data_IF_203707610246
#
_entry.id   IF_203707610246
#
_cell.length_a   1.000
_cell.length_b   1.000
_cell.length_c   1.000
_cell.angle_alpha   90.00
_cell.angle_beta   90.00
_cell.angle_gamma   90.00
#
_symmetry.space_group_name_H-M   'P 1'
#
loop_
_entity.id
_entity.type
_entity.pdbx_description
1 polymer ?
#
# COMPACT_ATOMS: atom_id res chain seq x y z
N UNK A 1 -2.95 -10.22 34.41
CA UNK A 1 -2.79 -10.99 32.71
C UNK A 1 -2.46 -10.12 31.57
N UNK A 2 -1.31 -9.64 31.59
CA UNK A 2 -0.94 -8.93 30.36
C UNK A 2 -0.35 -9.59 29.55
N UNK A 3 -0.83 -10.56 28.58
CA UNK A 3 -0.49 -11.73 27.99
C UNK A 3 0.33 -11.03 26.53
N UNK A 4 -0.52 -9.86 26.00
CA UNK A 4 0.06 -9.07 24.93
C UNK A 4 0.79 -8.06 24.88
N UNK A 5 2.26 -7.86 24.65
CA UNK A 5 2.97 -6.86 24.54
C UNK A 5 2.25 -6.17 23.06
N UNK A 6 1.82 -5.02 22.88
CA UNK A 6 1.36 -4.42 21.80
C UNK A 6 2.04 -4.03 20.89
N UNK A 7 2.14 -5.31 20.22
CA UNK A 7 2.98 -5.31 18.65
C UNK A 7 3.01 -4.06 18.02
N UNK A 8 2.03 -3.06 18.08
CA UNK A 8 2.04 -1.67 17.36
C UNK A 8 2.35 -1.04 17.79
N UNK A 9 4.17 -0.91 18.00
CA UNK A 9 5.17 0.24 18.39
C UNK A 9 4.62 1.78 17.89
N UNK A 10 4.60 2.96 18.47
CA UNK A 10 4.20 4.37 18.48
C UNK A 10 4.62 4.78 17.04
N UNK A 11 4.90 3.60 15.57
CA UNK A 11 5.28 4.22 14.32
C UNK A 11 4.68 4.20 13.64
N UNK A 12 3.49 5.16 13.78
CA UNK A 12 2.41 5.62 12.94
C UNK A 12 2.75 6.98 12.27
N UNK A 13 3.48 7.17 11.87
CA UNK A 13 3.93 8.57 11.02
C UNK A 13 3.49 7.95 9.06
N UNK A 14 3.23 6.72 8.70
CA UNK A 14 3.65 6.25 7.44
C UNK A 14 1.43 5.62 7.43
N UNK A 15 1.01 6.70 5.87
CA UNK A 15 -0.66 5.82 6.24
C UNK A 15 -0.40 4.79 5.52
N UNK A 16 -1.06 3.72 6.12
CA UNK A 16 -0.64 2.91 6.41
C UNK A 16 -1.94 1.65 5.49
N UNK A 17 -1.64 1.92 4.27
CA UNK A 17 -2.69 1.88 3.12
C UNK A 17 -2.22 0.01 2.78
N UNK A 18 -2.63 -0.48 2.76
CA UNK A 18 -2.74 -2.17 2.47
C UNK A 18 -2.06 -2.49 0.89
N UNK A 19 -1.96 -1.37 0.12
CA UNK A 19 -1.72 -1.66 -1.49
C UNK A 19 -0.44 -1.45 -2.08
N UNK A 20 -0.11 -1.92 -2.65
CA UNK A 20 1.68 -2.38 -2.90
C UNK A 20 1.38 -1.99 -4.72
N UNK A 21 1.60 -0.52 -5.12
CA UNK A 21 1.56 -0.35 -6.74
C UNK A 21 2.79 -1.22 -7.18
N UNK A 22 2.18 -1.30 -8.85
CA UNK A 22 2.75 -1.96 -9.86
C UNK A 22 3.66 -1.11 -10.83
N UNK A 23 5.18 -1.51 -10.71
CA UNK A 23 5.96 -0.71 -11.54
C UNK A 23 5.69 -0.37 -12.67
N UNK A 24 5.22 0.40 -13.84
CA UNK A 24 4.78 0.87 -14.88
C UNK A 24 6.01 -0.01 -16.25
N UNK A 25 7.13 0.11 -15.76
CA UNK A 25 8.01 0.24 -16.57
C UNK A 25 8.64 -1.19 -16.55
N UNK A 26 8.18 -2.18 -15.62
CA UNK A 26 9.47 -3.61 -15.25
C UNK A 26 8.22 -4.48 -14.78
N UNK A 27 6.81 -4.11 -14.20
CA UNK A 27 5.81 -4.66 -14.25
C UNK A 27 6.12 -5.50 -12.63
N UNK A 28 6.83 -5.19 -12.14
CA UNK A 28 7.25 -5.90 -10.37
C UNK A 28 6.08 -4.86 -9.17
N UNK A 29 6.17 -5.76 -8.59
CA UNK A 29 5.30 -5.07 -7.45
C UNK A 29 6.53 -4.31 -6.66
N UNK A 30 6.00 -3.27 -6.25
CA UNK A 30 6.87 -2.07 -5.28
C UNK A 30 6.44 -2.17 -3.88
N UNK A 31 6.99 -2.59 -3.05
CA UNK A 31 7.15 -2.79 -1.35
C UNK A 31 7.14 -1.35 -1.19
N UNK A 32 7.09 -0.68 -1.24
CA UNK A 32 7.09 1.60 -1.28
C UNK A 32 5.66 1.75 -0.46
N UNK A 33 5.94 2.72 0.43
CA UNK A 33 5.34 3.96 0.70
C UNK A 33 4.32 4.48 0.29
N UNK A 34 3.18 4.39 0.26
CA UNK A 34 2.45 5.76 -0.45
C UNK A 34 2.26 6.90 0.68
N UNK A 35 2.23 7.98 -0.70
CA UNK A 35 2.81 9.24 0.00
C UNK A 35 1.38 9.86 0.27
N UNK A 36 -0.01 9.88 -0.50
CA UNK A 36 -0.98 10.28 -0.86
C UNK A 36 -2.04 9.23 -1.11
N UNK A 37 -3.10 9.29 -1.03
CA UNK A 37 -4.40 8.77 -1.34
C UNK A 37 -5.35 9.66 -2.21
N UNK A 38 -5.79 9.44 -2.99
CA UNK A 38 -6.76 10.27 -3.88
C UNK A 38 -7.88 9.33 -4.24
N UNK A 39 -8.84 10.09 -3.18
CA UNK A 39 -9.73 9.05 -2.89
C UNK A 39 -10.68 8.94 -4.01
N UNK A 40 -10.96 10.69 -4.15
CA UNK A 40 -12.17 10.73 -5.33
C UNK A 40 -11.69 10.32 -7.03
N UNK A 41 -10.98 10.04 -7.25
CA UNK A 41 -10.71 9.27 -8.30
C UNK A 41 -10.19 7.77 -8.62
N UNK A 42 -9.67 7.37 -6.88
CA UNK A 42 -9.49 5.84 -6.46
C UNK A 42 -7.99 5.46 -6.34
N UNK A 43 -7.40 6.56 -6.44
CA UNK A 43 -5.85 6.58 -6.69
C UNK A 43 -4.91 6.67 -5.29
N UNK A 44 -3.46 5.62 -5.71
CA UNK A 44 -2.39 6.48 -4.33
C UNK A 44 -1.35 6.55 -5.57
N UNK A 45 -0.81 7.42 -4.78
CA UNK A 45 0.41 8.31 -5.21
C UNK A 45 1.57 7.70 -4.11
N UNK A 46 2.81 7.59 -5.11
CA UNK A 46 4.08 7.07 -4.28
C UNK A 46 5.30 7.56 -4.97
N UNK A 47 6.62 7.31 -4.86
CA UNK A 47 7.75 7.74 -5.02
C UNK A 47 8.52 6.40 -5.52
N UNK A 48 8.81 6.17 -6.56
CA UNK A 48 9.58 5.20 -7.48
C UNK A 48 10.89 5.74 -7.57
N UNK A 49 11.94 5.61 -7.10
CA UNK A 49 13.55 6.40 -7.73
C UNK A 49 13.30 7.97 -7.86
N UNK A 50 12.84 8.57 -7.21
CA UNK A 50 12.14 10.16 -6.87
C UNK A 50 11.52 10.72 -8.10
N UNK A 51 10.69 9.91 -8.36
CA UNK A 51 9.44 9.97 -9.50
C UNK A 51 8.36 9.90 -8.93
N UNK A 52 7.79 10.93 -8.66
CA UNK A 52 5.97 10.98 -8.31
C UNK A 52 5.41 9.82 -9.36
N UNK A 53 5.03 9.34 -8.99
CA UNK A 53 3.79 8.18 -10.00
C UNK A 53 2.35 8.23 -9.27
N UNK A 54 1.37 7.83 -9.75
CA UNK A 54 -0.33 7.47 -9.00
C UNK A 54 0.00 6.09 -10.30
N UNK A 55 -1.09 5.25 -9.02
CA UNK A 55 -1.52 4.17 -9.83
C UNK A 55 -3.14 3.76 -9.54
N UNK A 56 -4.27 3.32 -10.21
CA UNK A 56 -5.56 3.23 -9.64
C UNK A 56 -5.49 1.83 -9.16
N UNK A 57 -6.11 1.80 -7.68
CA UNK A 57 -7.11 0.46 -6.97
C UNK A 57 -7.43 -0.15 -7.84
N UNK A 58 -8.15 0.28 -9.01
CA UNK A 58 -9.64 -0.11 -9.44
C UNK A 58 -9.28 -1.15 -10.73
N UNK A 59 -7.77 -1.05 -11.36
CA UNK A 59 -7.61 -1.45 -12.95
C UNK A 59 -6.27 -2.19 -12.45
N UNK A 60 -6.01 -2.59 -11.64
CA UNK A 60 -4.77 -4.60 -11.61
C UNK A 60 -3.60 -3.81 -11.83
N UNK A 61 -3.34 -2.24 -11.26
CA UNK A 61 -1.95 -1.76 -11.00
C UNK A 61 -1.55 -1.77 -9.71
N UNK A 62 -2.51 -2.27 -8.86
CA UNK A 62 -2.16 -2.90 -7.29
C UNK A 62 -2.55 -3.79 -6.84
N UNK A 63 -1.35 -4.25 -5.87
CA UNK A 63 -1.31 -5.74 -5.38
C UNK A 63 -1.58 -5.40 -3.58
N UNK A 64 -2.32 -6.73 -3.75
CA UNK A 64 -3.11 -6.51 -1.93
C UNK A 64 -1.84 -7.33 -1.09
N UNK A 65 -1.42 -6.33 0.48
CA UNK A 65 -0.68 -6.85 1.40
C UNK A 65 -1.37 -8.62 1.51
N UNK A 66 -0.78 -9.35 1.98
CA UNK A 66 -0.95 -10.77 1.68
C UNK A 66 -1.64 -11.17 3.11
N UNK A 67 -2.13 -10.53 4.14
CA UNK A 67 -3.03 -10.49 5.34
C UNK A 67 -3.74 -10.15 4.78
N UNK A 68 -4.14 -8.73 4.41
CA UNK A 68 -5.47 -8.61 3.42
C UNK A 68 -5.86 -8.91 2.28
N UNK A 69 -5.33 -9.29 1.67
CA UNK A 69 -5.96 -10.28 -0.21
C UNK A 69 -5.88 -11.27 0.67
N UNK A 70 -5.78 -12.02 1.68
CA UNK A 70 -6.20 -13.63 2.36
C UNK A 70 -7.82 -13.15 3.09
N UNK A 71 -7.62 -11.88 3.58
CA UNK A 71 -9.47 -11.62 4.52
C UNK A 71 -9.91 -11.22 3.43
N UNK A 72 -9.83 -10.63 1.67
CA UNK A 72 -10.71 -10.07 1.22
C UNK A 72 -10.72 -11.51 0.33
N UNK A 73 -10.63 -12.74 0.30
CA UNK A 73 -11.41 -13.82 -0.52
C UNK A 73 -11.71 -14.72 -0.11
N UNK A 74 -12.26 -14.40 1.20
CA UNK A 74 -13.49 -15.44 2.16
C UNK A 74 -14.96 -14.34 2.10
#
# INVERSE_FOLDING_TARGET
>A
MNIILPTLGKNVNKITVPFFPICPDTGHVLEIPVIEIDKKNSKIIFDNKGKKLESSILDGNCKLQWKVDWAMRW
#
